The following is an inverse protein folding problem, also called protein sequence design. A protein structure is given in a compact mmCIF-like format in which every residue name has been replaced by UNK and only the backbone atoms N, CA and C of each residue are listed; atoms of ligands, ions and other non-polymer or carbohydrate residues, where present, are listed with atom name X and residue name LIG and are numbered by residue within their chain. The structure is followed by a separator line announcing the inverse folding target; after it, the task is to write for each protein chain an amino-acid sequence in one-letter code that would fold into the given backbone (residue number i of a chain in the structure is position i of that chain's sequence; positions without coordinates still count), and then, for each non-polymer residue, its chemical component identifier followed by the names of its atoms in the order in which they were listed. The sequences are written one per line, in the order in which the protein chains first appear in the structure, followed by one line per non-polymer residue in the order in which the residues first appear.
data_IF_464850570718
#
_entry.id   IF_464850570718
#
_cell.length_a   1.000
_cell.length_b   1.000
_cell.length_c   1.000
_cell.angle_alpha   90.00
_cell.angle_beta   90.00
_cell.angle_gamma   90.00
#
_symmetry.space_group_name_H-M   'P 1'
#
loop_
_entity.id
_entity.type
_entity.pdbx_description
1 polymer ?
#
# COMPACT_ATOMS: atom_id res chain seq x y z
N UNK A 1 32.20 23.51 44.62
CA UNK A 1 31.93 22.52 44.67
C UNK A 1 33.17 21.45 43.49
N UNK A 2 33.30 19.90 44.02
CA UNK A 2 34.19 19.37 44.22
C UNK A 2 33.59 17.92 43.39
N UNK A 3 34.38 18.46 42.28
CA UNK A 3 34.05 16.77 41.02
C UNK A 3 35.05 15.48 42.13
N UNK A 4 33.78 15.17 42.14
CA UNK A 4 34.31 13.52 42.55
C UNK A 4 34.88 12.39 41.22
N UNK A 5 36.06 12.82 41.13
CA UNK A 5 36.60 11.80 39.97
C UNK A 5 36.89 10.38 40.40
N UNK A 6 36.06 9.61 40.06
CA UNK A 6 36.36 8.05 40.18
C UNK A 6 37.25 7.49 39.37
N UNK A 7 38.14 6.47 40.03
CA UNK A 7 39.24 5.94 39.33
C UNK A 7 39.04 5.26 38.62
N UNK A 8 39.27 5.47 36.74
CA UNK A 8 39.09 4.15 35.95
C UNK A 8 39.96 2.90 36.39
N UNK A 9 39.35 2.08 37.00
CA UNK A 9 40.09 0.62 37.29
C UNK A 9 40.10 -0.06 35.72
N UNK A 10 41.46 0.08 35.32
CA UNK A 10 42.29 -0.41 34.20
C UNK A 10 41.72 -2.44 34.43
N UNK A 11 40.69 -3.28 34.06
CA UNK A 11 40.86 -4.18 33.97
C UNK A 11 41.80 -4.86 32.96
N UNK A 12 43.38 -5.30 33.63
CA UNK A 12 43.57 -6.00 32.19
C UNK A 12 43.10 -7.31 31.56
N UNK A 13 42.58 -7.17 30.35
CA UNK A 13 41.80 -8.11 29.55
C UNK A 13 42.61 -8.56 29.07
N UNK A 14 42.54 -10.35 29.75
CA UNK A 14 43.76 -11.11 29.55
C UNK A 14 43.22 -11.60 28.09
N UNK A 15 43.99 -11.13 26.97
CA UNK A 15 43.57 -11.27 25.43
C UNK A 15 44.54 -12.84 25.56
N UNK A 16 43.61 -13.64 25.18
CA UNK A 16 43.74 -14.81 24.99
C UNK A 16 44.26 -15.07 23.51
N UNK A 17 45.65 -14.94 23.52
CA UNK A 17 45.32 -15.55 21.87
C UNK A 17 45.46 -16.73 21.08
N UNK A 18 45.00 -17.03 19.88
CA UNK A 18 44.45 -17.99 18.99
C UNK A 18 45.60 -18.11 18.04
N UNK A 19 46.08 -19.13 17.99
CA UNK A 19 47.68 -19.64 17.07
C UNK A 19 46.43 -20.06 15.95
N UNK A 20 46.65 -19.89 14.40
CA UNK A 20 46.74 -20.22 13.68
C UNK A 20 46.90 -21.77 12.99
N UNK A 21 46.07 -22.77 12.75
CA UNK A 21 46.61 -23.86 12.28
C UNK A 21 47.01 -24.19 10.66
N UNK A 22 47.00 -22.88 9.86
CA UNK A 22 47.40 -23.19 8.54
C UNK A 22 49.48 -22.63 8.86
N UNK A 23 49.82 -21.53 9.64
CA UNK A 23 50.51 -20.54 9.51
C UNK A 23 51.38 -20.09 10.67
N UNK A 24 50.71 -20.85 12.06
CA UNK A 24 51.48 -20.57 13.44
C UNK A 24 51.52 -19.16 13.45
N UNK A 25 50.96 -18.22 13.30
CA UNK A 25 50.83 -16.89 13.99
C UNK A 25 49.73 -16.76 14.53
N UNK A 26 50.06 -16.73 15.66
CA UNK A 26 48.98 -15.57 17.01
C UNK A 26 48.00 -14.71 16.49
N UNK A 27 46.51 -14.69 16.30
CA UNK A 27 45.78 -13.60 16.68
C UNK A 27 45.03 -13.75 17.55
N UNK A 28 44.75 -12.31 17.40
CA UNK A 28 43.46 -11.90 18.88
C UNK A 28 42.54 -12.93 18.59
N UNK A 29 41.90 -13.26 20.14
CA UNK A 29 40.69 -13.98 20.01
C UNK A 29 39.34 -13.67 19.45
N UNK A 30 39.35 -12.04 18.96
CA UNK A 30 37.91 -12.11 18.12
C UNK A 30 38.32 -12.61 16.69
N UNK A 31 39.20 -12.48 16.18
CA UNK A 31 39.44 -12.35 14.82
C UNK A 31 38.86 -13.54 14.06
N UNK A 32 38.33 -13.05 12.94
CA UNK A 32 37.84 -13.96 11.93
C UNK A 32 38.12 -14.64 11.03
N UNK A 33 39.87 -13.93 10.47
CA UNK A 33 41.04 -13.68 10.00
C UNK A 33 42.17 -14.30 10.14
N UNK A 34 43.10 -14.49 9.85
CA UNK A 34 44.44 -15.24 10.28
C UNK A 34 44.93 -13.94 9.48
N UNK A 35 45.97 -12.84 10.59
CA UNK A 35 46.70 -11.68 9.79
C UNK A 35 47.91 -12.80 9.60
N UNK A 36 47.98 -13.62 9.17
CA UNK A 36 49.13 -14.13 8.46
C UNK A 36 49.07 -14.58 7.13
N UNK A 37 47.96 -15.38 7.30
CA UNK A 37 47.49 -16.48 5.76
C UNK A 37 46.46 -16.23 5.29
N UNK A 38 45.26 -14.89 5.70
CA UNK A 38 43.96 -14.41 5.84
C UNK A 38 43.04 -15.51 5.54
N UNK A 39 43.53 -16.90 6.21
CA UNK A 39 42.77 -17.67 6.03
C UNK A 39 41.22 -17.66 7.57
N UNK A 40 40.06 -18.39 7.23
CA UNK A 40 39.67 -17.96 8.26
C UNK A 40 39.86 -18.72 9.85
N UNK A 41 39.73 -18.96 10.89
CA UNK A 41 39.96 -18.89 11.86
C UNK A 41 38.84 -19.51 12.44
N UNK A 42 38.74 -21.01 12.62
CA UNK A 42 37.11 -21.54 13.05
C UNK A 42 37.64 -21.88 14.61
N UNK A 43 36.61 -20.64 15.18
CA UNK A 43 36.60 -20.38 16.99
C UNK A 43 35.40 -21.62 17.37
N UNK A 44 35.94 -22.16 18.27
CA UNK A 44 35.46 -23.06 19.07
C UNK A 44 34.34 -22.50 19.62
N UNK A 45 33.40 -22.71 19.54
CA UNK A 45 32.47 -21.75 20.19
C UNK A 45 31.72 -21.42 19.26
N UNK A 46 31.81 -20.34 18.11
CA UNK A 46 31.22 -19.31 17.40
C UNK A 46 29.86 -19.93 16.81
N UNK A 47 29.75 -21.00 16.16
CA UNK A 47 28.86 -21.34 15.26
C UNK A 47 27.59 -22.01 15.06
N UNK A 48 27.31 -22.19 16.33
CA UNK A 48 25.84 -23.21 16.36
C UNK A 48 25.09 -21.40 15.63
N UNK A 49 25.05 -20.63 15.87
CA UNK A 49 24.25 -19.45 15.55
C UNK A 49 24.38 -19.25 13.92
N UNK A 50 25.50 -19.69 13.28
CA UNK A 50 26.38 -19.09 11.50
C UNK A 50 25.23 -20.33 10.86
N UNK A 51 24.70 -21.32 11.49
CA UNK A 51 24.78 -22.83 11.03
C UNK A 51 22.99 -21.82 10.57
N UNK A 52 22.30 -21.55 12.03
CA UNK A 52 20.73 -20.83 11.80
C UNK A 52 20.69 -20.24 11.13
N UNK A 53 21.33 -19.15 11.09
CA UNK A 53 21.27 -17.88 9.98
C UNK A 53 21.60 -18.49 8.56
N UNK A 54 22.33 -19.43 8.28
CA UNK A 54 22.52 -20.09 6.90
C UNK A 54 21.51 -20.74 6.27
N UNK A 55 20.89 -21.58 7.54
CA UNK A 55 19.46 -22.20 7.46
C UNK A 55 18.03 -21.82 7.08
N UNK A 56 18.02 -20.81 8.07
CA UNK A 56 16.94 -19.51 7.93
C UNK A 56 17.37 -18.73 6.49
N UNK A 57 18.68 -18.33 5.91
CA UNK A 57 18.67 -17.78 4.48
C UNK A 57 18.45 -18.65 3.38
N UNK A 58 18.52 -20.00 3.46
CA UNK A 58 18.32 -20.75 2.38
C UNK A 58 16.94 -20.78 2.63
N UNK A 59 16.22 -20.99 3.75
CA UNK A 59 14.47 -21.05 4.06
C UNK A 59 14.02 -20.20 2.81
N UNK A 60 14.58 -18.97 3.45
CA UNK A 60 13.73 -17.33 2.66
C UNK A 60 13.96 -17.78 1.18
N UNK A 61 15.69 -17.94 0.74
CA UNK A 61 15.34 -18.06 -0.47
C UNK A 61 14.73 -19.26 -1.30
N UNK A 62 14.27 -20.25 -0.79
CA UNK A 62 13.26 -21.87 -1.46
C UNK A 62 11.76 -20.99 -1.18
N UNK A 63 11.77 -20.24 -0.37
CA UNK A 63 10.06 -19.24 0.05
C UNK A 63 10.12 -18.56 -1.35
N UNK A 64 11.40 -17.52 -1.75
CA UNK A 64 11.05 -16.79 -2.77
C UNK A 64 11.07 -17.46 -4.39
N UNK A 65 11.39 -18.60 -4.19
CA UNK A 65 11.75 -19.16 -5.23
C UNK A 65 10.11 -19.89 -5.80
N UNK A 66 9.89 -20.56 -4.51
CA UNK A 66 8.38 -21.57 -4.55
C UNK A 66 6.96 -19.92 -5.15
N UNK A 67 7.51 -19.03 -4.22
CA UNK A 67 6.53 -17.89 -4.96
C UNK A 67 6.33 -17.63 -6.20
N UNK A 68 7.88 -17.34 -6.68
CA UNK A 68 7.98 -17.12 -7.92
C UNK A 68 7.45 -18.19 -9.03
N UNK A 69 7.66 -19.67 -8.74
CA UNK A 69 7.03 -20.47 -9.39
C UNK A 69 5.59 -20.55 -9.40
N UNK A 70 4.60 -20.10 -7.88
CA UNK A 70 3.84 -19.93 -8.17
C UNK A 70 2.76 -18.37 -9.66
N UNK A 71 4.10 -17.37 -8.77
CA UNK A 71 3.27 -16.66 -9.82
C UNK A 71 3.73 -16.48 -11.16
N UNK A 72 4.52 -17.55 -11.69
CA UNK A 72 4.85 -17.60 -13.02
C UNK A 72 3.68 -18.71 -13.48
N UNK A 73 2.95 -19.47 -12.92
CA UNK A 73 2.04 -20.19 -13.23
C UNK A 73 0.68 -19.61 -13.46
N UNK A 74 0.23 -18.44 -12.72
CA UNK A 74 -0.75 -17.52 -13.12
C UNK A 74 -0.48 -17.04 -14.41
N UNK A 75 0.29 -16.74 -14.90
CA UNK A 75 0.41 -16.21 -16.67
C UNK A 75 -0.22 -17.21 -17.55
N UNK A 76 0.44 -18.40 -17.67
CA UNK A 76 -0.21 -19.44 -18.16
C UNK A 76 -1.62 -20.18 -18.16
N UNK A 77 -2.13 -19.98 -16.77
CA UNK A 77 -3.39 -20.44 -16.51
C UNK A 77 -5.10 -19.15 -16.93
N UNK A 78 -4.57 -18.27 -17.79
CA UNK A 78 -5.47 -17.58 -18.66
C UNK A 78 -6.02 -18.84 -19.30
N UNK A 79 -7.61 -19.04 -19.18
CA UNK A 79 -8.27 -20.06 -19.72
C UNK A 79 -8.22 -19.69 -21.17
N UNK A 80 -8.01 -20.24 -22.15
CA UNK A 80 -7.69 -20.37 -23.83
C UNK A 80 -8.81 -19.47 -24.10
N UNK A 81 -10.09 -19.11 -23.61
CA UNK A 81 -11.32 -18.05 -24.11
C UNK A 81 -10.64 -16.62 -24.03
N UNK A 82 -9.63 -16.16 -23.20
CA UNK A 82 -9.40 -14.82 -22.86
C UNK A 82 -8.53 -14.71 -23.76
N UNK A 83 -7.92 -15.05 -24.66
CA UNK A 83 -7.20 -15.08 -25.53
C UNK A 83 -7.65 -14.64 -27.23
N UNK A 84 -9.00 -15.75 -26.92
CA UNK A 84 -10.15 -14.98 -27.88
C UNK A 84 -10.77 -13.55 -27.42
N UNK A 85 -11.17 -13.55 -26.41
CA UNK A 85 -12.17 -12.30 -25.78
C UNK A 85 -11.03 -10.82 -26.37
N UNK A 86 -9.83 -10.87 -26.03
CA UNK A 86 -9.01 -9.96 -26.68
C UNK A 86 -9.23 -9.53 -28.16
N UNK A 87 -9.26 -10.63 -29.40
CA UNK A 87 -8.65 -10.81 -30.06
C UNK A 87 -9.96 -10.35 -30.88
N UNK A 88 -11.12 -10.48 -30.04
CA UNK A 88 -12.57 -9.87 -30.43
C UNK A 88 -13.29 -8.80 -29.89
N UNK A 89 -12.52 -7.81 -29.11
CA UNK A 89 -11.99 -6.54 -28.47
C UNK A 89 -11.42 -5.98 -29.45
N UNK A 90 -10.30 -6.28 -29.85
CA UNK A 90 -9.19 -5.05 -30.46
C UNK A 90 -9.93 -5.28 -32.22
N UNK A 91 -10.92 -6.55 -32.16
CA UNK A 91 -11.44 -6.37 -33.75
C UNK A 91 -12.82 -5.29 -33.74
N UNK A 92 -13.30 -5.52 -32.49
CA UNK A 92 -14.19 -4.50 -32.30
C UNK A 92 -14.12 -3.03 -32.58
N UNK A 93 -13.43 -2.53 -31.72
CA UNK A 93 -12.20 -1.28 -32.16
C UNK A 93 -11.97 -0.58 -32.98
N UNK A 94 -11.73 -1.75 -33.70
CA UNK A 94 -10.91 -1.28 -35.29
C UNK A 94 -12.12 -0.89 -35.83
N UNK A 95 -13.26 -1.41 -35.83
CA UNK A 95 -14.57 -1.71 -36.78
C UNK A 95 -14.83 -0.05 -36.42
N UNK A 96 -15.06 -0.23 -35.33
CA UNK A 96 -15.86 1.53 -34.08
C UNK A 96 -14.90 2.20 -34.65
N UNK A 97 -13.35 2.19 -34.93
CA UNK A 97 -12.84 3.36 -35.33
C UNK A 97 -12.66 3.48 -36.68
N UNK A 98 -13.10 2.60 -37.60
CA UNK A 98 -13.34 3.12 -38.62
C UNK A 98 -14.62 3.23 -39.67
N UNK A 99 -15.56 3.25 -38.85
CA UNK A 99 -16.57 3.22 -38.99
C UNK A 99 -16.57 4.86 -38.42
N UNK A 100 -16.10 5.54 -37.56
CA UNK A 100 -16.40 6.76 -36.73
C UNK A 100 -15.41 7.59 -37.90
N UNK A 101 -14.41 7.26 -38.51
CA UNK A 101 -13.60 7.88 -39.62
C UNK A 101 -14.56 8.21 -40.88
N UNK A 102 -14.86 6.83 -41.54
CA UNK A 102 -16.21 7.06 -42.93
C UNK A 102 -17.46 8.04 -42.05
N UNK A 103 -17.79 7.65 -40.98
CA UNK A 103 -18.77 8.81 -40.96
C UNK A 103 -18.49 10.32 -41.09
N UNK A 104 -17.50 11.23 -40.38
CA UNK A 104 -16.74 11.94 -40.34
C UNK A 104 -16.00 12.71 -41.84
N UNK A 105 -15.50 11.65 -42.69
CA UNK A 105 -15.45 11.98 -43.98
C UNK A 105 -15.99 12.45 -45.04
N UNK A 106 -17.42 12.55 -44.73
CA UNK A 106 -18.46 12.69 -45.11
C UNK A 106 -19.32 14.00 -45.17
N UNK A 107 -17.99 15.14 -45.08
CA UNK A 107 -18.22 16.52 -45.73
C UNK A 107 -18.79 16.72 -47.12
N UNK A 108 -20.30 17.07 -46.97
CA UNK A 108 -20.94 17.12 -48.39
C UNK A 108 -19.35 18.35 -48.88
N UNK A 109 -19.38 18.05 -50.05
CA UNK A 109 -18.97 19.10 -51.75
C UNK A 109 -19.00 20.19 -51.16
N UNK A 110 -18.53 21.14 -50.89
CA UNK A 110 -18.80 22.30 -51.04
C UNK A 110 -19.66 22.66 -52.48
N UNK A 111 -20.44 23.08 -52.55
CA UNK A 111 -21.45 23.00 -53.71
C UNK A 111 -20.45 24.25 -54.46
N UNK A 112 -19.71 24.46 -55.53
CA UNK A 112 -19.05 25.19 -56.56
C UNK A 112 -19.88 26.56 -56.63
N UNK A 113 -19.17 27.22 -55.85
CA UNK A 113 -19.71 29.06 -56.06
C UNK A 113 -19.19 29.05 -57.72
N UNK A 114 -20.33 29.66 -58.59
CA UNK A 114 -20.12 30.39 -59.73
C UNK A 114 -18.87 31.34 -59.47
N UNK A 115 -18.09 31.22 -60.56
CA UNK A 115 -16.77 31.90 -60.94
C UNK A 115 -17.34 33.44 -60.78
N UNK A 116 -17.72 34.45 -60.45
CA UNK A 116 -17.11 35.59 -60.51
C UNK A 116 -15.80 36.28 -60.82
N UNK A 117 -16.16 37.17 -61.75
CA UNK A 117 -14.95 37.76 -62.56
C UNK A 117 -13.14 38.37 -61.32
N UNK A 118 -12.86 37.95 -62.19
CA UNK A 118 -11.24 39.13 -61.82
C UNK A 118 -11.19 40.21 -61.65
N UNK A 119 -10.73 40.78 -60.47
CA UNK A 119 -9.90 42.06 -60.80
C UNK A 119 -8.92 42.20 -59.99
N UNK A 120 -7.67 42.63 -60.59
CA UNK A 120 -6.78 42.71 -59.65
C UNK A 120 -5.89 43.69 -58.87
N UNK A 121 -5.04 43.57 -57.85
CA UNK A 121 -3.84 43.91 -57.72
C UNK A 121 -3.69 45.10 -57.03
N UNK A 122 -3.74 45.17 -55.06
CA UNK A 122 -2.40 45.67 -54.45
C UNK A 122 -2.20 45.14 -53.49
N UNK A 123 -0.43 45.42 -53.62
CA UNK A 123 0.16 45.14 -52.32
C UNK A 123 -0.43 46.61 -51.68
N UNK A 124 0.15 46.74 -49.83
CA UNK A 124 1.82 46.35 -49.23
C UNK A 124 1.47 45.73 -48.07
N UNK A 125 3.02 44.76 -48.26
CA UNK A 125 4.07 45.00 -47.20
C UNK A 125 4.18 45.83 -45.88
N UNK A 126 4.99 44.97 -45.21
CA UNK A 126 5.13 45.67 -43.81
C UNK A 126 3.83 45.21 -42.62
N UNK A 127 4.42 44.55 -41.34
CA UNK A 127 5.64 44.66 -40.46
C UNK A 127 5.61 43.60 -39.41
N UNK A 128 6.79 43.23 -38.95
CA UNK A 128 6.92 42.15 -37.86
C UNK A 128 6.90 43.58 -36.47
N UNK A 129 5.98 42.35 -35.70
CA UNK A 129 6.46 43.50 -34.33
C UNK A 129 5.48 42.12 -32.94
N UNK A 130 6.24 42.28 -32.40
CA UNK A 130 6.40 41.41 -30.96
C UNK A 130 5.13 41.29 -30.27
N UNK A 131 5.17 39.88 -29.08
CA UNK A 131 4.40 39.67 -28.39
C UNK A 131 3.95 41.54 -27.49
N UNK A 132 2.79 41.13 -26.36
CA UNK A 132 3.17 41.00 -24.96
C UNK A 132 1.84 39.99 -24.48
N UNK A 133 2.26 39.27 -23.43
CA UNK A 133 1.18 39.08 -22.43
C UNK A 133 0.71 39.96 -22.18
N UNK A 134 -0.59 40.25 -21.34
CA UNK A 134 -1.09 40.22 -20.14
C UNK A 134 -2.33 39.33 -19.88
N UNK A 135 -1.90 39.18 -18.59
CA UNK A 135 -3.18 38.67 -17.67
C UNK A 135 -4.61 39.17 -17.81
N UNK A 136 -5.88 38.43 -18.11
CA UNK A 136 -7.00 38.67 -17.84
C UNK A 136 -7.91 37.45 -16.78
N UNK A 137 -8.08 37.47 -15.71
CA UNK A 137 -8.60 37.14 -15.04
C UNK A 137 -10.06 37.46 -15.31
N UNK A 138 -10.54 36.34 -15.93
CA UNK A 138 -12.18 36.58 -15.83
C UNK A 138 -12.60 35.25 -14.58
N UNK A 139 -13.10 35.62 -12.85
CA UNK A 139 -14.32 35.75 -12.94
C UNK A 139 -15.75 34.43 -13.52
N UNK A 140 -16.15 34.33 -12.17
CA UNK A 140 -16.64 33.01 -12.12
C UNK A 140 -17.90 33.65 -13.10
N UNK A 141 -18.55 32.73 -14.44
CA UNK A 141 -19.59 32.54 -15.06
C UNK A 141 -20.54 32.71 -14.16
N UNK A 142 -21.59 33.94 -14.29
CA UNK A 142 -22.78 33.75 -13.53
C UNK A 142 -23.82 32.56 -14.28
N UNK A 143 -24.30 31.58 -13.25
CA UNK A 143 -25.15 30.69 -14.02
C UNK A 143 -26.57 31.77 -14.30
N UNK A 144 -26.26 31.45 -16.22
CA UNK A 144 -27.53 31.90 -16.29
C UNK A 144 -28.41 30.93 -16.53
N UNK A 145 -29.23 31.50 -15.46
CA UNK A 145 -30.55 30.55 -15.53
C UNK A 145 -31.57 30.40 -16.70
N UNK A 146 -31.65 29.40 -17.51
CA UNK A 146 -32.45 29.24 -18.63
C UNK A 146 -34.10 29.38 -18.34
N UNK A 147 -34.48 30.73 -18.24
CA UNK A 147 -35.54 30.91 -18.38
C UNK A 147 -36.20 30.89 -20.10
N UNK A 148 -36.14 29.66 -19.92
CA UNK A 148 -36.54 29.27 -21.41
C UNK A 148 -38.19 28.45 -21.38
N UNK A 149 -39.47 28.83 -20.53
CA UNK A 149 -40.57 27.84 -20.60
C UNK A 149 -40.75 27.51 -22.10
N UNK A 150 -40.09 26.91 -22.71
CA UNK A 150 -40.72 26.08 -23.83
C UNK A 150 -41.46 24.88 -23.47
N UNK A 151 -42.66 25.19 -23.75
CA UNK A 151 -43.83 24.50 -23.84
C UNK A 151 -43.39 23.19 -23.70
N UNK A 152 -43.08 22.10 -23.02
CA UNK A 152 -43.09 20.71 -23.19
C UNK A 152 -44.12 20.05 -24.16
N UNK A 153 -43.84 20.01 -25.48
CA UNK A 153 -44.58 19.31 -26.63
C UNK A 153 -44.35 17.86 -26.09
N UNK A 154 -45.58 17.59 -25.42
CA UNK A 154 -45.53 16.24 -25.09
C UNK A 154 -45.09 15.08 -26.08
N UNK A 155 -44.21 14.54 -26.34
CA UNK A 155 -43.63 13.13 -27.14
C UNK A 155 -44.91 12.41 -26.94
N UNK A 156 -46.15 12.27 -27.30
CA UNK A 156 -47.38 11.26 -27.45
C UNK A 156 -47.16 10.61 -28.46
N UNK A 157 -45.53 10.14 -28.90
CA UNK A 157 -45.28 8.61 -29.97
C UNK A 157 -45.29 7.45 -28.85
N UNK A 158 -46.04 6.73 -29.45
CA UNK A 158 -45.82 5.46 -29.05
C UNK A 158 -44.42 4.66 -28.77
N UNK A 159 -43.51 5.06 -29.34
CA UNK A 159 -42.16 4.75 -29.10
C UNK A 159 -41.55 5.16 -27.71
N UNK A 160 -41.95 6.31 -27.54
CA UNK A 160 -41.30 7.33 -25.83
C UNK A 160 -42.27 6.64 -25.03
N UNK A 161 -43.15 5.81 -25.30
CA UNK A 161 -43.94 5.16 -24.03
C UNK A 161 -43.41 3.75 -23.65
N UNK A 162 -42.81 2.72 -24.87
CA UNK A 162 -42.11 1.51 -24.76
C UNK A 162 -40.44 2.05 -24.07
N UNK A 163 -40.41 3.00 -24.57
CA UNK A 163 -38.43 3.66 -23.84
C UNK A 163 -38.84 4.01 -22.70
N UNK A 164 -39.81 4.31 -21.96
CA UNK A 164 -39.86 4.93 -20.39
C UNK A 164 -40.30 3.48 -19.67
N UNK A 165 -40.62 2.13 -20.70
CA UNK A 165 -41.43 0.80 -19.97
C UNK A 165 -40.11 0.47 -19.62
N UNK A 166 -39.09 0.38 -20.50
CA UNK A 166 -37.69 -0.70 -20.55
C UNK A 166 -36.82 -0.21 -19.94
N UNK A 167 -36.88 1.72 -19.40
CA UNK A 167 -36.32 2.29 -18.62
C UNK A 167 -36.71 1.90 -17.31
N UNK A 168 -37.60 1.55 -16.99
CA UNK A 168 -38.72 0.98 -15.60
C UNK A 168 -37.94 -0.33 -15.25
N UNK A 169 -38.51 -1.01 -16.41
CA UNK A 169 -37.61 -2.68 -15.99
C UNK A 169 -36.01 -2.67 -15.85
N UNK A 170 -35.51 -2.35 -16.27
CA UNK A 170 -34.01 -1.95 -16.35
C UNK A 170 -33.81 -1.29 -14.50
N UNK A 171 -34.45 -0.60 -14.08
CA UNK A 171 -34.31 0.48 -13.25
C UNK A 171 -34.38 -1.14 -12.82
N UNK A 172 -35.64 -1.40 -12.02
CA UNK A 172 -35.90 -2.68 -11.29
C UNK A 172 -35.24 -3.89 -11.44
N UNK A 173 -34.54 -4.64 -12.35
CA UNK A 173 -33.29 -5.53 -12.41
C UNK A 173 -32.21 -5.04 -11.31
N UNK A 174 -31.64 -3.68 -11.66
CA UNK A 174 -30.48 -3.05 -11.10
C UNK A 174 -30.99 -3.47 -9.43
N UNK A 175 -32.59 -2.67 -8.97
CA UNK A 175 -32.41 -3.13 -8.17
C UNK A 175 -32.80 -4.57 -6.94
N UNK A 176 -33.03 -5.12 -8.05
CA UNK A 176 -32.67 -6.76 -7.75
C UNK A 176 -31.61 -7.19 -7.72
N UNK A 177 -30.57 -6.95 -8.69
CA UNK A 177 -29.23 -7.24 -8.91
C UNK A 177 -28.88 -6.72 -7.33
N UNK A 178 -28.60 -5.19 -7.00
CA UNK A 178 -28.17 -4.81 -6.02
C UNK A 178 -28.70 -5.62 -4.54
N UNK A 179 -30.05 -5.87 -4.26
CA UNK A 179 -30.42 -6.69 -3.26
C UNK A 179 -29.76 -8.16 -2.88
N UNK A 180 -29.91 -8.66 -4.17
CA UNK A 180 -28.96 -9.89 -4.21
C UNK A 180 -27.32 -10.19 -3.79
N UNK A 181 -26.31 -8.84 -3.69
CA UNK A 181 -25.18 -8.72 -3.66
C UNK A 181 -25.24 -7.99 -1.72
N UNK A 182 -26.38 -7.69 -1.38
CA UNK A 182 -26.56 -7.11 -0.34
C UNK A 182 -26.60 -8.42 0.61
N UNK A 183 -27.69 -9.41 -0.04
CA UNK A 183 -28.28 -10.65 1.13
C UNK A 183 -26.44 -11.36 0.36
N UNK A 184 -25.58 -11.54 -0.30
CA UNK A 184 -25.27 -12.37 -0.68
C UNK A 184 -23.40 -12.02 0.83
N UNK A 185 -23.26 -10.36 0.78
CA UNK A 185 -22.37 -9.93 1.86
C UNK A 185 -22.93 -10.40 3.11
N UNK A 186 -24.24 -10.41 3.21
CA UNK A 186 -24.61 -10.58 5.23
C UNK A 186 -24.72 -11.67 4.94
N UNK A 187 -24.75 -12.62 4.26
CA UNK A 187 -24.50 -13.99 4.24
C UNK A 187 -23.05 -14.97 5.00
N UNK A 188 -21.96 -13.78 3.85
CA UNK A 188 -20.56 -13.79 3.86
C UNK A 188 -20.53 -13.24 5.72
N UNK A 189 -21.16 -12.03 5.81
CA UNK A 189 -20.48 -11.98 7.78
C UNK A 189 -21.33 -12.54 8.52
N UNK A 190 -22.65 -13.23 8.09
CA UNK A 190 -22.67 -14.13 9.17
C UNK A 190 -21.78 -15.64 9.49
N UNK A 191 -21.10 -16.29 7.98
CA UNK A 191 -20.40 -17.57 7.72
C UNK A 191 -18.95 -16.77 8.82
N UNK A 192 -18.50 -15.75 8.89
CA UNK A 192 -17.19 -15.22 9.52
C UNK A 192 -17.29 -15.22 10.99
N UNK A 193 -18.87 -14.30 11.13
CA UNK A 193 -19.24 -14.57 12.74
C UNK A 193 -19.35 -16.14 13.17
N UNK A 194 -19.95 -16.92 12.73
CA UNK A 194 -19.92 -18.05 12.91
C UNK A 194 -18.77 -19.14 13.20
N UNK A 195 -17.73 -18.99 12.06
CA UNK A 195 -16.77 -19.23 12.48
C UNK A 195 -15.54 -18.56 13.27
N UNK A 196 -15.60 -17.35 13.73
CA UNK A 196 -15.41 -16.59 14.98
C UNK A 196 -15.41 -17.32 16.18
N UNK A 197 -17.02 -17.73 15.97
CA UNK A 197 -17.80 -18.19 17.29
C UNK A 197 -17.56 -19.51 17.78
N UNK A 198 -16.82 -20.28 16.63
CA UNK A 198 -16.55 -21.14 16.43
C UNK A 198 -14.60 -21.54 17.44
N UNK A 199 -14.28 -20.61 16.26
CA UNK A 199 -12.92 -20.33 17.24
C UNK A 199 -12.59 -20.07 19.11
N UNK A 200 -13.55 -18.87 19.39
CA UNK A 200 -13.68 -18.61 20.62
C UNK A 200 -13.98 -19.71 21.55
N UNK A 201 -15.09 -20.61 21.09
CA UNK A 201 -15.70 -21.54 21.86
C UNK A 201 -14.06 -23.12 21.91
N UNK A 202 -13.78 -22.99 20.82
CA UNK A 202 -12.31 -23.74 20.90
C UNK A 202 -11.14 -22.95 21.40
N UNK A 203 -10.77 -22.29 21.95
CA UNK A 203 -10.06 -21.55 22.82
C UNK A 203 -10.54 -21.65 24.06
N UNK A 204 -12.09 -21.34 24.48
CA UNK A 204 -12.65 -21.21 25.89
C UNK A 204 -12.18 -22.84 26.67
N UNK A 205 -12.58 -23.80 25.28
CA UNK A 205 -12.43 -25.54 25.87
C UNK A 205 -10.86 -25.44 25.90
N UNK A 206 -9.99 -24.97 25.45
CA UNK A 206 -8.51 -25.72 25.53
C UNK A 206 -8.19 -24.79 26.59
N UNK A 207 -8.88 -23.60 27.49
CA UNK A 207 -8.26 -22.56 28.56
C UNK A 207 -9.29 -23.40 29.51
N UNK A 208 -10.12 -24.04 29.27
CA UNK A 208 -10.73 -24.95 30.37
C UNK A 208 -10.33 -25.88 30.78
N UNK A 209 -9.01 -26.49 30.27
CA UNK A 209 -8.54 -27.96 30.67
C UNK A 209 -8.12 -27.70 31.99
N UNK A 210 -8.83 -28.23 33.17
CA UNK A 210 -8.15 -27.86 34.68
C UNK A 210 -6.74 -28.70 34.76
N UNK A 211 -5.31 -27.94 35.26
CA UNK A 211 -4.12 -28.30 35.53
C UNK A 211 -4.38 -29.40 36.64
N UNK A 212 -5.05 -30.22 36.51
CA UNK A 212 -5.22 -31.47 37.45
C UNK A 212 -4.42 -32.60 37.25
N UNK A 213 -3.82 -32.82 36.00
CA UNK A 213 -2.91 -33.58 35.39
C UNK A 213 -1.45 -33.76 35.70
N UNK A 214 -0.99 -33.01 36.80
CA UNK A 214 0.75 -32.79 37.49
C UNK A 214 0.88 -33.14 38.94
N UNK A 215 0.11 -34.15 39.62
CA UNK A 215 0.16 -34.63 40.74
C UNK A 215 0.31 -36.36 40.37
N UNK A 216 0.82 -36.60 39.90
CA UNK A 216 1.16 -38.03 39.86
C UNK A 216 2.87 -38.36 39.53
N UNK A 217 4.04 -37.89 40.24
CA UNK A 217 5.28 -38.90 40.26
C UNK A 217 5.94 -38.66 41.27
N UNK A 218 5.86 -39.22 42.18
CA UNK A 218 6.77 -39.31 43.35
C UNK A 218 6.99 -40.41 43.23
N UNK A 219 8.33 -39.96 42.47
CA UNK A 219 9.68 -41.13 42.73
C UNK A 219 10.89 -40.45 43.34
N UNK A 220 11.15 -40.60 44.52
CA UNK A 220 12.36 -40.27 44.77
C UNK A 220 13.68 -39.86 45.13
N UNK A 221 14.12 -38.94 44.84
CA UNK A 221 16.06 -38.32 44.74
C UNK A 221 16.14 -37.34 45.30
N UNK A 222 17.83 -36.79 45.91
CA UNK A 222 17.59 -36.69 46.47
C UNK A 222 18.28 -35.02 47.27
N UNK A 223 17.82 -34.44 48.17
CA UNK A 223 18.12 -32.95 48.61
C UNK A 223 19.16 -32.19 47.68
N UNK A 224 19.01 -31.29 46.99
CA UNK A 224 20.00 -29.79 46.78
C UNK A 224 19.87 -29.03 47.83
N UNK A 225 20.76 -28.89 48.14
CA UNK A 225 21.43 -27.86 49.27
C UNK A 225 21.10 -26.69 49.09
N UNK A 226 20.65 -25.67 49.93
CA UNK A 226 19.81 -24.45 49.92
C UNK A 226 20.67 -23.35 49.16
N UNK A 227 20.32 -23.12 48.20
CA UNK A 227 20.51 -21.58 47.72
C UNK A 227 19.60 -20.60 48.49
N UNK A 228 20.12 -19.49 48.38
CA UNK A 228 19.51 -18.57 49.41
C UNK A 228 18.42 -17.45 48.09
N UNK A 229 17.09 -17.15 48.51
CA UNK A 229 15.93 -16.67 47.41
C UNK A 229 16.88 -15.07 47.22
N UNK A 230 16.26 -15.11 45.77
CA UNK A 230 16.56 -14.09 45.12
C UNK A 230 15.34 -12.61 46.08
N UNK A 231 15.85 -11.80 46.93
CA UNK A 231 15.17 -10.79 47.37
C UNK A 231 14.30 -10.23 46.14
N UNK A 232 13.09 -10.11 45.78
CA UNK A 232 11.86 -9.63 45.41
C UNK A 232 12.14 -7.61 45.58
N UNK A 233 12.93 -7.54 44.44
CA UNK A 233 12.86 -6.30 44.51
C UNK A 233 11.72 -5.23 44.52
N UNK A 234 11.72 -4.14 46.14
CA UNK A 234 10.45 -3.63 45.97
C UNK A 234 10.39 -2.51 45.00
N UNK A 235 9.29 -2.27 44.18
CA UNK A 235 8.91 -1.07 43.19
C UNK A 235 9.72 0.31 43.26
N UNK A 236 10.98 0.17 42.94
CA UNK A 236 11.56 1.85 43.52
C UNK A 236 10.27 2.46 42.81
N UNK A 237 9.34 3.78 43.07
CA UNK A 237 8.53 4.65 42.68
C UNK A 237 9.55 5.66 41.71
N UNK A 238 9.56 5.39 40.52
CA UNK A 238 10.01 5.67 39.32
C UNK A 238 9.77 7.70 39.57
N UNK A 239 10.43 8.26 40.37
CA UNK A 239 10.67 9.82 40.37
C UNK A 239 10.11 10.28 38.89
N UNK A 240 8.71 11.07 38.89
CA UNK A 240 7.88 11.31 37.66
C UNK A 240 9.09 11.98 37.18
N UNK A 241 8.96 11.49 35.63
CA UNK A 241 9.82 12.12 34.49
C UNK A 241 9.50 13.25 34.32
N UNK A 242 10.23 14.39 34.17
CA UNK A 242 10.00 15.56 34.07
C UNK A 242 9.38 15.97 32.44
N UNK A 243 7.45 16.59 32.60
CA UNK A 243 7.02 16.38 31.66
C UNK A 243 7.77 16.49 30.01
N UNK A 244 7.24 16.21 29.34
CA UNK A 244 7.89 16.46 28.08
C UNK A 244 7.43 17.82 27.71
N UNK A 245 8.65 18.22 26.79
CA UNK A 245 8.70 19.55 26.62
C UNK A 245 7.27 20.16 25.58
N UNK A 246 6.87 20.70 25.89
CA UNK A 246 5.44 21.29 25.18
C UNK A 246 5.93 21.10 23.27
N UNK A 247 5.46 20.33 22.92
CA UNK A 247 5.78 20.32 21.33
C UNK A 247 4.97 20.94 20.61
N UNK A 248 5.83 22.13 19.94
CA UNK A 248 4.80 23.02 19.45
C UNK A 248 4.18 22.16 18.48
N UNK A 249 2.68 22.07 18.02
CA UNK A 249 2.12 21.44 17.49
C UNK A 249 2.31 21.55 15.36
N UNK A 250 3.07 21.16 15.36
CA UNK A 250 3.31 20.79 13.78
C UNK A 250 2.00 20.68 13.08
N UNK A 251 1.88 21.70 11.77
CA UNK A 251 0.91 21.93 11.31
C UNK A 251 0.54 20.91 10.43
N UNK A 252 -0.73 20.58 10.34
CA UNK A 252 -0.64 18.95 10.39
C UNK A 252 -0.47 18.82 8.17
N UNK A 253 -0.71 17.92 8.21
CA UNK A 253 -0.57 17.39 6.37
C UNK A 253 -1.78 17.86 5.85
N UNK A 254 -3.18 18.16 6.92
CA UNK A 254 -4.35 19.49 6.13
C UNK A 254 -3.95 20.48 5.83
N UNK A 255 -3.16 21.29 6.83
CA UNK A 255 -2.78 22.51 6.60
C UNK A 255 -1.62 22.72 5.37
N UNK A 256 -0.67 22.09 5.89
CA UNK A 256 0.39 21.62 4.09
C UNK A 256 -0.22 21.75 3.19
N UNK A 257 -1.28 21.14 2.58
CA UNK A 257 -2.52 20.81 1.34
C UNK A 257 -3.57 21.54 1.24
N UNK A 258 -3.66 22.71 2.37
CA UNK A 258 -5.04 23.49 2.14
C UNK A 258 -4.95 24.73 0.93
N UNK A 259 -4.09 25.09 0.22
CA UNK A 259 -3.81 25.89 -0.61
C UNK A 259 -3.77 24.94 -2.24
N UNK A 260 -4.17 24.11 -2.05
CA UNK A 260 -4.67 23.43 -3.09
C UNK A 260 -6.31 23.42 -3.94
N UNK A 261 -6.36 24.02 -4.89
CA UNK A 261 -8.13 24.13 -4.68
C UNK A 261 -9.14 23.10 -5.08
N UNK A 262 -8.41 22.26 -5.82
CA UNK A 262 -9.11 20.77 -6.00
C UNK A 262 -8.58 19.54 -5.55
N UNK A 263 -10.08 18.79 -5.54
CA UNK A 263 -10.10 17.88 -4.79
C UNK A 263 -9.21 16.70 -4.69
N UNK A 264 -8.71 16.83 -6.16
CA UNK A 264 -7.54 15.43 -6.43
C UNK A 264 -6.01 16.53 -6.69
N UNK A 265 -5.74 17.57 -6.39
CA UNK A 265 -4.47 18.04 -6.00
C UNK A 265 -4.64 18.17 -4.83
N UNK A 266 -5.69 18.11 -4.04
CA UNK A 266 -5.54 18.05 -2.28
C UNK A 266 -4.97 16.59 -2.28
N UNK A 267 -5.67 15.72 -2.58
CA UNK A 267 -5.43 13.91 -2.14
C UNK A 267 -3.82 13.69 -2.85
N UNK A 268 -3.49 14.49 -3.86
CA UNK A 268 -2.54 14.08 -4.17
C UNK A 268 -1.34 14.42 -3.21
N UNK A 269 -1.45 16.08 -3.11
CA UNK A 269 -0.17 16.45 -1.68
C UNK A 269 -0.54 15.70 -0.48
N UNK A 270 -1.32 15.30 -0.59
CA UNK A 270 -1.30 14.33 0.89
C UNK A 270 -0.62 12.86 0.40
N UNK A 271 -0.82 12.28 -0.04
CA UNK A 271 0.06 11.20 -1.06
C UNK A 271 1.52 11.52 -0.74
N UNK A 272 2.35 12.80 -0.90
CA UNK A 272 3.28 12.84 -1.34
C UNK A 272 3.83 13.30 0.26
N UNK A 273 2.93 14.27 0.47
CA UNK A 273 3.29 14.58 2.49
C UNK A 273 3.56 13.77 3.46
N UNK A 274 2.48 12.72 3.03
CA UNK A 274 2.75 11.18 4.44
C UNK A 274 3.97 10.59 3.60
N UNK A 275 4.95 10.75 2.41
CA UNK A 275 5.50 10.19 2.47
C UNK A 275 7.35 10.37 3.20
N UNK A 276 6.53 12.05 3.64
CA UNK A 276 7.74 12.32 4.65
C UNK A 276 7.95 11.93 5.99
N UNK A 277 8.97 12.33 6.36
CA UNK A 277 9.63 11.17 7.87
C UNK A 277 8.45 12.41 8.99
N UNK A 278 8.61 13.90 8.59
CA UNK A 278 7.95 14.91 9.67
C UNK A 278 6.75 14.21 9.96
N UNK A 279 5.54 13.74 8.67
CA UNK A 279 4.44 13.55 9.12
C UNK A 279 4.34 11.86 9.19
N UNK A 280 5.18 11.22 9.69
CA UNK A 280 4.68 9.96 9.63
C UNK A 280 4.00 9.18 11.10
N UNK A 281 3.81 10.53 11.78
CA UNK A 281 2.55 9.85 12.60
C UNK A 281 1.70 10.86 12.78
N UNK A 282 1.29 11.51 11.53
CA UNK A 282 0.20 12.33 11.27
C UNK A 282 -0.91 11.07 10.88
N UNK A 283 -2.08 11.80 11.94
CA UNK A 283 -3.58 10.95 11.53
C UNK A 283 -3.87 10.77 10.09
N UNK A 284 -3.61 11.77 9.46
CA UNK A 284 -4.14 11.15 8.11
C UNK A 284 -3.08 10.36 7.63
N UNK A 285 -1.71 10.40 7.80
CA UNK A 285 -0.87 9.34 7.42
C UNK A 285 -1.19 8.29 7.37
N UNK A 286 -1.44 8.25 8.80
CA UNK A 286 -1.52 6.67 9.18
C UNK A 286 -2.84 5.82 8.70
N UNK A 287 -3.74 6.52 8.56
CA UNK A 287 -4.91 6.44 8.22
C UNK A 287 -4.96 5.73 6.66
N UNK A 288 -4.00 7.14 5.87
CA UNK A 288 -3.96 5.96 3.96
C UNK A 288 -2.82 5.13 4.13
N UNK A 289 -2.28 5.00 5.08
CA UNK A 289 -1.28 3.58 5.00
C UNK A 289 -2.06 2.54 5.56
N UNK A 290 -3.03 2.78 6.41
CA UNK A 290 -3.97 1.68 7.13
C UNK A 290 -4.50 0.89 5.63
N UNK A 291 -4.97 2.03 4.81
CA UNK A 291 -5.63 1.70 4.06
C UNK A 291 -4.92 0.76 2.44
N UNK A 292 -3.63 1.39 2.52
CA UNK A 292 -2.85 1.17 1.17
C UNK A 292 -2.22 -0.28 1.75
N UNK A 293 -2.11 -1.00 3.24
CA UNK A 293 -1.83 -2.37 4.02
C UNK A 293 -3.14 -3.07 3.90
N UNK A 294 -4.10 -2.54 3.59
CA UNK A 294 -5.16 -3.40 3.90
C UNK A 294 -5.70 -3.47 2.08
N UNK A 295 -5.38 -2.94 0.86
CA UNK A 295 -5.88 -3.21 -0.75
C UNK A 295 -4.38 -4.18 -0.73
N UNK A 296 -3.41 -4.00 -0.06
CA UNK A 296 -2.37 -5.13 -0.38
C UNK A 296 -2.26 -6.09 0.51
N UNK A 297 -2.93 -6.39 1.30
CA UNK A 297 -3.96 -7.45 1.83
C UNK A 297 -4.80 -8.06 1.16
N UNK A 298 -5.94 -7.36 0.56
CA UNK A 298 -6.38 -8.18 -0.03
C UNK A 298 -5.91 -8.49 -1.70
N UNK A 299 -4.90 -7.82 -2.44
CA UNK A 299 -4.41 -8.46 -3.70
C UNK A 299 -3.39 -9.43 -3.45
N UNK A 300 -3.32 -9.77 -1.74
CA UNK A 300 -2.44 -11.23 -1.75
C UNK A 300 -3.39 -12.07 -1.63
N UNK A 301 -4.93 -12.07 -1.17
CA UNK A 301 -5.74 -12.55 -0.96
C UNK A 301 -6.63 -13.36 -2.79
N UNK A 302 -6.45 -12.30 -3.45
CA UNK A 302 -6.78 -12.77 -4.81
C UNK A 302 -5.97 -13.30 -6.11
#
# INVERSE_FOLDING_TARGET
MCYNAKPFQFHPLIVMAIVCPSCGKENRDQARFCRGCARPLDRPGGDAGSDAVARERANRALRRARRRKRSGQRTEQQPAWWRWAGAMTAGVLVLAIGWWLGAHQSTPAPARAAPLAAVPAALPAATQTASPAPLATSGPSAVAEPAGAEAATSPSTPEAAAAVDRLRHSVELLEQQDRERAAALEQQRQKLALEQKRLDDARRRAGATPAVASTHSGASEPAPVAAPAPAQSAPVAAAAAPPPPATRSVAGVDQACAGSDNVFARDFCRIRECGKAVFANDPVCVRFRQMDEARRREAEYR
#
